data_IF_276328562848
#
_entry.id   IF_276328562848
#
_cell.length_a   1.000
_cell.length_b   1.000
_cell.length_c   1.000
_cell.angle_alpha   90.00
_cell.angle_beta   90.00
_cell.angle_gamma   90.00
#
_symmetry.space_group_name_H-M   'P 1'
#
loop_
_entity.id
_entity.type
_entity.pdbx_description
1 polymer ?
#
# COMPACT_ATOMS: atom_id res chain seq x y z
N UNK A 1 15.47 30.00 10.41
CA UNK A 1 15.54 28.63 10.08
C UNK A 1 15.05 27.49 10.63
N UNK A 2 15.17 27.51 12.13
CA UNK A 2 14.54 26.52 13.24
C UNK A 2 12.99 26.53 13.23
N UNK A 3 12.48 27.69 13.18
CA UNK A 3 10.87 28.16 12.89
C UNK A 3 10.52 27.67 11.84
N UNK A 4 11.49 27.73 10.68
CA UNK A 4 10.76 27.18 9.43
C UNK A 4 10.75 25.91 9.05
N UNK A 5 11.75 24.89 9.64
CA UNK A 5 11.89 23.47 9.78
C UNK A 5 10.78 23.10 10.85
N UNK A 6 10.07 23.52 11.61
CA UNK A 6 9.10 23.25 12.52
C UNK A 6 8.27 23.35 11.68
N UNK A 7 7.63 24.64 11.27
CA UNK A 7 6.38 24.81 10.10
C UNK A 7 6.39 23.67 9.34
N UNK A 8 7.43 23.21 8.85
CA UNK A 8 7.83 22.25 7.90
C UNK A 8 7.25 20.72 8.25
N UNK A 9 8.08 20.67 9.47
CA UNK A 9 7.60 19.23 10.37
C UNK A 9 6.61 18.97 10.36
N UNK A 10 5.71 20.24 11.26
CA UNK A 10 3.77 19.94 10.88
C UNK A 10 3.13 20.19 9.98
N UNK A 11 3.79 20.57 9.07
CA UNK A 11 2.70 20.86 7.58
C UNK A 11 3.29 18.89 6.90
N UNK A 12 4.36 18.40 7.68
CA UNK A 12 4.43 16.97 6.91
C UNK A 12 3.57 16.30 7.70
N UNK A 13 3.45 16.46 8.99
CA UNK A 13 2.72 15.51 10.30
C UNK A 13 1.49 15.56 9.50
N UNK A 14 0.95 17.09 9.21
CA UNK A 14 -0.71 17.27 8.98
C UNK A 14 -0.71 16.26 7.55
N UNK A 15 -0.04 16.30 6.38
CA UNK A 15 -0.32 15.72 5.22
C UNK A 15 0.04 14.15 5.88
N UNK A 16 1.10 13.60 6.51
CA UNK A 16 0.31 12.14 6.91
C UNK A 16 -0.80 11.65 7.27
N UNK A 17 -1.11 12.56 8.58
CA UNK A 17 -2.66 12.35 8.99
C UNK A 17 -3.51 12.59 7.97
N UNK A 18 -3.77 13.29 6.91
CA UNK A 18 -4.84 13.09 6.32
C UNK A 18 -4.78 12.27 4.97
N UNK A 19 -2.89 11.46 4.49
CA UNK A 19 -3.02 10.34 3.88
C UNK A 19 -3.25 9.21 4.74
N UNK A 20 -3.01 8.97 5.80
CA UNK A 20 -3.70 7.94 6.67
C UNK A 20 -5.16 8.05 7.17
N UNK A 21 -5.87 9.60 7.33
CA UNK A 21 -7.41 9.11 7.50
C UNK A 21 -8.17 8.88 5.93
N UNK A 22 -7.20 8.97 4.76
CA UNK A 22 -7.46 9.02 3.53
C UNK A 22 -7.61 7.66 2.86
N UNK A 23 -6.26 6.80 4.09
CA UNK A 23 -6.24 5.34 2.75
C UNK A 23 -6.44 4.30 3.76
N UNK A 24 -6.34 4.42 5.53
CA UNK A 24 -6.83 3.41 6.31
C UNK A 24 -8.13 3.11 6.27
N UNK A 25 -8.29 2.12 6.33
CA UNK A 25 -9.92 1.98 6.64
C UNK A 25 -10.51 2.08 8.05
N UNK A 26 -11.29 2.04 8.61
CA UNK A 26 -11.89 2.61 9.73
C UNK A 26 -11.54 1.86 10.72
N UNK A 27 -11.30 0.14 10.37
CA UNK A 27 -11.39 -0.90 11.47
C UNK A 27 -9.45 -1.15 11.83
N UNK A 28 -8.65 -0.82 10.81
CA UNK A 28 -7.55 -0.66 11.59
C UNK A 28 -7.02 -0.48 12.55
N UNK A 29 -6.23 -1.46 13.16
CA UNK A 29 -5.49 -0.80 14.39
C UNK A 29 -4.88 0.50 14.50
N UNK A 30 -4.57 1.18 15.78
CA UNK A 30 -4.26 2.30 15.92
C UNK A 30 -3.00 2.19 16.15
N UNK A 31 -2.22 1.22 16.47
CA UNK A 31 -1.04 0.38 16.24
C UNK A 31 -0.35 0.51 14.54
N UNK A 32 -1.29 -0.05 13.98
CA UNK A 32 -0.79 -0.10 12.58
C UNK A 32 -0.33 1.18 12.15
N UNK A 33 -1.69 2.12 12.11
CA UNK A 33 -1.45 3.80 11.51
C UNK A 33 -0.48 4.75 12.34
N UNK A 34 -0.22 3.96 13.61
CA UNK A 34 1.34 4.85 13.93
C UNK A 34 2.29 4.32 13.60
N UNK A 35 2.94 3.03 13.12
CA UNK A 35 3.91 2.03 12.61
C UNK A 35 3.84 2.74 11.17
N UNK A 36 3.25 3.11 10.61
CA UNK A 36 3.09 3.81 8.99
C UNK A 36 3.29 4.95 9.40
N UNK A 37 2.78 5.92 10.17
CA UNK A 37 2.98 7.26 10.13
C UNK A 37 4.14 7.52 10.33
N UNK A 38 4.81 7.01 11.08
CA UNK A 38 6.28 7.17 11.33
C UNK A 38 7.34 6.71 10.69
N UNK A 39 6.97 5.70 9.69
CA UNK A 39 7.87 5.31 9.37
C UNK A 39 7.57 6.55 7.68
N UNK A 40 6.44 6.90 7.21
CA UNK A 40 6.60 8.00 6.60
C UNK A 40 7.02 9.05 7.04
N UNK A 41 6.74 9.72 8.60
CA UNK A 41 7.79 10.74 8.81
C UNK A 41 8.63 10.56 8.94
N UNK A 42 9.67 9.58 9.28
CA UNK A 42 10.91 9.48 9.05
C UNK A 42 11.45 9.44 7.60
N UNK A 43 10.78 8.92 6.30
CA UNK A 43 10.60 9.24 5.10
C UNK A 43 10.96 10.57 4.36
N UNK A 44 9.64 11.31 4.70
CA UNK A 44 9.63 12.95 4.75
C UNK A 44 10.28 13.68 5.23
N UNK A 45 10.37 13.56 6.54
CA UNK A 45 11.19 14.21 7.31
C UNK A 45 12.51 15.14 6.54
N UNK A 46 13.27 14.47 5.52
CA UNK A 46 14.11 14.88 4.61
C UNK A 46 13.75 15.61 4.03
N UNK A 47 12.81 16.08 3.82
CA UNK A 47 12.18 17.38 2.72
C UNK A 47 12.14 18.66 4.00
N UNK A 48 12.21 18.53 5.50
CA UNK A 48 12.37 19.63 6.20
C UNK A 48 13.97 19.30 6.49
N UNK A 49 14.71 18.61 7.16
CA UNK A 49 16.39 18.48 7.11
C UNK A 49 17.34 18.80 6.01
N UNK A 50 16.78 19.01 4.62
CA UNK A 50 17.67 19.24 3.58
C UNK A 50 17.64 20.96 3.62
N UNK A 51 16.86 21.68 3.74
CA UNK A 51 17.07 22.53 3.73
C UNK A 51 17.60 23.62 4.73
N UNK A 52 17.33 22.62 6.19
CA UNK A 52 17.86 23.90 7.78
C UNK A 52 19.31 22.97 7.59
N UNK A 53 19.92 21.92 6.66
CA UNK A 53 21.32 21.81 6.78
C UNK A 53 22.28 22.86 5.80
N UNK A 54 21.47 22.77 4.72
CA UNK A 54 21.99 23.29 3.62
C UNK A 54 22.39 25.13 4.18
N UNK A 55 21.18 25.68 4.78
CA UNK A 55 21.40 26.73 5.32
C UNK A 55 22.37 26.67 6.53
N UNK A 56 22.34 25.82 7.49
CA UNK A 56 23.63 25.71 8.29
C UNK A 56 25.23 25.74 7.86
N UNK A 57 25.03 25.10 6.83
CA UNK A 57 26.77 25.10 6.54
C UNK A 57 26.69 26.72 5.96
N UNK A 58 25.80 27.11 4.67
CA UNK A 58 26.27 28.89 4.15
C UNK A 58 26.18 29.43 5.60
N UNK A 59 25.47 29.40 6.60
CA UNK A 59 25.29 30.34 7.34
C UNK A 59 26.46 29.58 8.62
N UNK A 60 27.30 29.17 8.50
CA UNK A 60 28.49 28.23 9.23
C UNK A 60 28.13 28.14 10.62
N UNK A 61 27.37 27.94 11.13
CA UNK A 61 26.04 27.62 12.17
C UNK A 61 27.17 26.28 13.12
N UNK A 62 26.83 26.08 13.85
CA UNK A 62 27.79 24.63 14.44
C UNK A 62 26.48 23.31 13.99
N UNK A 63 26.90 22.82 13.61
CA UNK A 63 26.26 21.07 12.64
C UNK A 63 26.21 20.68 13.79
N UNK A 64 26.15 20.51 15.04
CA UNK A 64 25.93 18.94 15.93
C UNK A 64 24.73 18.88 16.22
N UNK A 65 23.97 19.82 16.44
CA UNK A 65 22.49 19.55 16.78
C UNK A 65 21.30 18.90 14.76
N UNK A 66 22.39 19.40 14.10
CA UNK A 66 22.10 18.70 12.71
C UNK A 66 22.32 17.35 12.39
N UNK A 67 23.71 17.06 12.65
CA UNK A 67 24.21 15.42 12.82
C UNK A 67 23.70 14.94 14.03
N UNK A 68 22.69 15.32 15.12
CA UNK A 68 22.03 14.46 15.74
C UNK A 68 20.94 14.10 14.94
N UNK A 69 19.84 14.95 14.33
CA UNK A 69 19.09 14.72 13.56
C UNK A 69 18.85 13.85 12.47
N UNK A 70 20.15 14.00 11.64
CA UNK A 70 20.26 13.07 10.72
C UNK A 70 20.64 11.49 11.11
N UNK A 71 21.05 11.61 11.97
CA UNK A 71 21.67 10.18 13.30
C UNK A 71 20.19 9.34 13.41
N UNK A 72 19.21 10.77 13.63
CA UNK A 72 18.39 9.89 14.45
C UNK A 72 17.09 9.25 13.19
N UNK A 73 17.11 9.99 12.28
CA UNK A 73 16.29 10.17 11.15
C UNK A 73 16.76 8.64 10.89
N UNK A 74 17.85 8.50 9.99
CA UNK A 74 19.04 7.81 9.54
C UNK A 74 18.46 6.08 10.11
N UNK A 75 18.98 6.38 11.35
CA UNK A 75 18.98 5.24 12.13
C UNK A 75 17.22 4.57 12.41
N UNK A 76 16.25 5.82 12.79
CA UNK A 76 14.68 5.32 12.87
C UNK A 76 14.65 4.54 11.16
N UNK A 77 15.17 5.48 10.03
CA UNK A 77 14.79 4.59 8.97
C UNK A 77 14.52 3.43 8.22
N UNK A 78 16.23 3.01 9.16
CA UNK A 78 16.90 1.39 8.94
C UNK A 78 16.01 0.40 10.11
N UNK A 79 15.71 1.23 11.19
CA UNK A 79 14.76 0.21 11.89
C UNK A 79 13.58 0.06 11.66
N UNK A 80 13.10 1.07 11.32
CA UNK A 80 11.53 0.77 10.62
C UNK A 80 11.71 -0.12 9.36
N UNK A 81 12.78 0.09 8.60
CA UNK A 81 12.72 -0.52 6.97
C UNK A 81 12.84 -1.93 7.61
N UNK A 82 13.75 -2.13 8.44
CA UNK A 82 14.55 -3.95 8.73
C UNK A 82 13.45 -4.75 9.36
N UNK A 83 13.03 -3.96 10.58
CA UNK A 83 12.36 -4.59 11.59
C UNK A 83 11.41 -3.92 12.29
N UNK A 84 10.79 -2.86 11.94
CA UNK A 84 9.54 -2.59 12.91
C UNK A 84 8.53 -2.88 11.75
N UNK A 85 8.36 -2.73 10.29
CA UNK A 85 7.46 -2.29 9.59
C UNK A 85 7.26 -4.10 9.21
N UNK A 86 8.13 -5.15 8.92
CA UNK A 86 8.51 -6.15 8.51
C UNK A 86 7.93 -6.89 9.52
N UNK A 87 8.07 -6.81 10.76
CA UNK A 87 7.52 -7.10 12.04
C UNK A 87 5.95 -7.37 12.58
N UNK A 88 5.86 -5.89 12.37
CA UNK A 88 4.30 -5.62 12.89
C UNK A 88 3.45 -5.84 11.22
N UNK A 89 3.84 -5.76 10.60
CA UNK A 89 2.78 -6.15 9.29
C UNK A 89 1.98 -8.10 9.90
N UNK A 90 3.33 -8.48 9.12
CA UNK A 90 2.74 -10.03 10.46
C UNK A 90 2.50 -10.16 11.92
N UNK A 91 2.64 -9.23 12.36
CA UNK A 91 2.44 -9.23 13.94
C UNK A 91 0.77 -9.53 13.92
N UNK A 92 -0.07 -7.79 12.99
CA UNK A 92 -1.21 -7.63 13.04
C UNK A 92 -1.71 -8.45 12.07
N UNK A 93 -1.34 -9.16 11.13
CA UNK A 93 -2.07 -10.21 10.21
C UNK A 93 -2.14 -11.50 11.40
N UNK A 94 -1.07 -11.76 12.36
CA UNK A 94 -1.33 -13.48 13.32
C UNK A 94 -3.04 -13.50 13.35
N UNK A 95 -3.61 -14.49 13.42
CA UNK A 95 -4.85 -14.60 14.29
C UNK A 95 -4.90 -15.31 15.50
N UNK A 96 -3.55 -15.15 15.94
CA UNK A 96 -3.34 -15.63 17.08
C UNK A 96 -4.13 -15.08 18.25
N UNK A 97 -4.40 -15.65 19.85
CA UNK A 97 -5.06 -14.82 20.36
C UNK A 97 -4.11 -14.41 21.99
N UNK A 98 -2.86 -14.62 21.65
CA UNK A 98 -2.36 -14.00 22.35
C UNK A 98 -1.29 -13.08 22.09
N UNK A 99 -0.57 -12.26 22.64
CA UNK A 99 0.21 -11.54 22.34
C UNK A 99 1.82 -12.24 22.15
N UNK A 100 1.93 -13.25 22.49
CA UNK A 100 3.83 -13.33 22.95
C UNK A 100 3.12 -14.74 21.12
N UNK A 101 1.96 -15.41 21.51
CA UNK A 101 1.85 -16.27 19.90
C UNK A 101 2.05 -15.43 18.74
N UNK A 102 1.31 -13.75 18.97
CA UNK A 102 1.60 -13.48 17.32
C UNK A 102 3.09 -12.78 17.63
N UNK A 103 3.64 -12.28 18.34
CA UNK A 103 5.13 -11.68 18.15
C UNK A 103 5.86 -13.34 17.46
N UNK A 104 5.67 -14.65 18.41
CA UNK A 104 6.32 -15.83 17.71
C UNK A 104 6.18 -16.02 16.20
N UNK A 105 5.01 -16.08 15.85
CA UNK A 105 4.38 -16.08 14.33
C UNK A 105 5.10 -15.02 13.67
N UNK A 106 5.09 -13.71 13.95
CA UNK A 106 5.41 -12.48 13.30
C UNK A 106 6.96 -12.73 12.72
N UNK A 107 8.08 -13.09 13.83
CA UNK A 107 9.25 -13.33 13.81
C UNK A 107 9.53 -14.65 12.96
N UNK A 108 8.98 -16.03 12.77
CA UNK A 108 8.60 -17.12 12.59
C UNK A 108 8.47 -17.17 10.68
N UNK A 109 7.41 -16.16 10.65
CA UNK A 109 7.12 -16.10 8.89
C UNK A 109 8.41 -15.00 8.37
N UNK A 110 8.70 -14.06 9.30
CA UNK A 110 9.79 -13.14 8.49
C UNK A 110 11.40 -13.77 8.59
N UNK A 111 11.20 -15.20 8.74
CA UNK A 111 12.78 -15.75 9.48
C UNK A 111 13.49 -15.61 7.89
N UNK A 112 13.04 -16.03 6.94
CA UNK A 112 13.30 -15.66 5.79
C UNK A 112 13.89 -14.49 4.99
N UNK A 113 13.36 -13.73 5.56
CA UNK A 113 13.76 -11.97 5.56
C UNK A 113 15.29 -11.94 6.44
N UNK A 114 14.79 -12.69 7.70
CA UNK A 114 15.68 -12.21 8.16
C UNK A 114 17.25 -12.84 8.14
N UNK A 115 16.77 -14.73 7.89
CA UNK A 115 17.90 -15.61 6.98
C UNK A 115 18.36 -15.12 5.74
N UNK A 116 17.93 -14.66 4.83
CA UNK A 116 18.56 -14.02 3.59
C UNK A 116 19.39 -12.63 4.14
N UNK A 117 19.05 -11.77 4.55
CA UNK A 117 19.82 -10.43 5.62
C UNK A 117 20.73 -11.18 6.20
N UNK A 118 20.87 -11.65 7.23
CA UNK A 118 21.48 -12.32 8.13
C UNK A 118 23.07 -13.33 7.13
N UNK A 119 22.60 -14.04 6.20
CA UNK A 119 23.53 -14.58 5.30
C UNK A 119 24.46 -13.24 4.45
N UNK A 120 23.64 -12.42 4.21
CA UNK A 120 24.75 -11.06 3.48
C UNK A 120 25.43 -10.56 4.64
N UNK A 121 24.75 -10.44 6.22
CA UNK A 121 25.83 -9.74 6.83
C UNK A 121 26.72 -10.94 7.33
N UNK A 122 27.03 -11.90 7.31
CA UNK A 122 27.94 -13.37 7.52
C UNK A 122 28.73 -13.09 6.46
N UNK A 123 28.43 -13.18 5.60
CA UNK A 123 29.13 -12.69 4.19
C UNK A 123 30.00 -11.61 4.65
N UNK A 124 29.55 -10.46 4.48
CA UNK A 124 30.39 -9.27 4.89
C UNK A 124 31.64 -9.39 5.83
N UNK A 125 31.06 -9.74 6.60
CA UNK A 125 31.63 -10.07 8.11
C UNK A 125 32.74 -11.03 7.57
N UNK A 126 32.65 -12.24 6.88
CA UNK A 126 33.80 -13.04 6.62
C UNK A 126 34.40 -12.15 5.57
N UNK A 127 33.95 -11.56 4.73
CA UNK A 127 35.21 -10.53 4.17
C UNK A 127 36.50 -9.70 4.81
N UNK A 128 35.58 -8.96 5.46
CA UNK A 128 36.22 -8.07 6.17
C UNK A 128 36.89 -9.09 7.92
N UNK A 129 37.22 -9.98 7.76
CA UNK A 129 37.75 -10.63 8.56
C UNK A 129 39.07 -11.02 7.84
N UNK A 130 38.90 -11.73 6.25
CA UNK A 130 39.51 -12.33 5.60
C UNK A 130 40.67 -10.85 4.80
N UNK A 131 40.20 -9.30 5.53
CA UNK A 131 41.37 -8.29 4.70
C UNK A 131 41.87 -7.94 6.24
N UNK A 132 41.25 -8.47 7.46
CA UNK A 132 41.95 -8.06 8.41
C UNK A 132 41.83 -6.53 9.12
N UNK A 133 40.59 -6.21 8.33
CA UNK A 133 39.88 -4.56 8.32
C UNK A 133 39.03 -4.57 9.79
N UNK A 134 38.85 -5.63 10.34
CA UNK A 134 37.67 -5.61 11.16
C UNK A 134 37.86 -4.92 12.42
N UNK A 135 37.12 -3.82 12.92
CA UNK A 135 36.84 -2.86 13.37
C UNK A 135 35.30 -2.74 13.65
N UNK A 136 34.90 -1.59 14.64
CA UNK A 136 33.11 -1.64 14.60
C UNK A 136 32.62 -0.79 14.01
N UNK A 137 33.62 0.24 13.52
CA UNK A 137 33.38 1.08 12.88
C UNK A 137 33.43 0.72 11.49
N UNK A 138 34.39 -0.16 10.78
CA UNK A 138 34.34 -0.58 9.35
C UNK A 138 33.36 -1.39 9.50
N UNK A 139 32.52 -2.17 10.15
CA UNK A 139 31.12 -2.84 9.58
C UNK A 139 30.07 -2.04 10.03
N UNK A 140 29.80 -1.08 11.34
CA UNK A 140 29.26 -0.02 10.56
C UNK A 140 28.81 0.49 9.65
N UNK A 141 30.63 1.51 8.82
CA UNK A 141 30.38 1.78 7.36
C UNK A 141 30.42 0.98 6.14
N UNK A 142 30.19 -0.57 6.03
CA UNK A 142 30.20 -0.89 5.33
C UNK A 142 28.67 -1.48 5.28
N UNK A 143 27.61 -1.75 6.33
CA UNK A 143 26.22 -1.45 6.39
C UNK A 143 26.01 -0.57 5.93
N UNK A 144 26.37 0.65 6.47
CA UNK A 144 25.68 1.94 6.19
C UNK A 144 26.05 1.59 4.54
N UNK A 145 26.64 1.45 3.77
CA UNK A 145 26.95 1.75 2.83
C UNK A 145 26.39 0.72 1.88
N UNK A 146 25.95 -0.94 2.25
CA UNK A 146 24.90 -1.78 1.68
C UNK A 146 23.90 -0.91 1.70
N UNK A 147 23.29 -0.58 3.02
CA UNK A 147 21.94 0.43 2.88
C UNK A 147 21.31 0.81 2.17
N UNK A 148 22.56 2.01 1.96
CA UNK A 148 22.66 3.14 0.94
C UNK A 148 22.65 2.75 -0.37
N UNK A 149 23.09 1.40 -0.63
CA UNK A 149 23.46 1.02 -2.11
C UNK A 149 21.78 0.00 -2.35
N UNK A 150 21.52 -0.39 -1.63
CA UNK A 150 20.09 -1.14 -1.69
C UNK A 150 19.04 -0.45 -1.97
N UNK A 151 18.80 1.09 -1.50
CA UNK A 151 18.10 1.97 -1.52
C UNK A 151 18.47 2.72 -2.66
N UNK A 152 19.69 3.29 -3.08
CA UNK A 152 19.73 3.62 -4.51
C UNK A 152 19.45 2.87 -5.88
N UNK A 153 19.30 1.45 -5.76
CA UNK A 153 19.11 -0.10 -6.34
C UNK A 153 17.56 -0.05 -6.45
N UNK A 154 16.77 0.11 -5.69
CA UNK A 154 15.17 0.27 -5.06
C UNK A 154 15.04 1.24 -5.87
N UNK A 155 15.43 2.87 -5.60
CA UNK A 155 15.27 3.98 -6.27
C UNK A 155 15.28 4.12 -7.64
N UNK A 156 16.51 3.06 -8.48
CA UNK A 156 16.38 3.26 -9.50
C UNK A 156 15.34 2.54 -10.63
N UNK A 157 15.52 1.72 -9.58
CA UNK A 157 14.34 0.76 -10.34
C UNK A 157 12.63 1.17 -10.29
N UNK A 158 12.54 1.57 -9.28
CA UNK A 158 10.91 2.14 -9.02
C UNK A 158 11.08 3.91 -10.41
N UNK A 159 12.11 4.44 -10.59
CA UNK A 159 12.06 5.69 -10.97
C UNK A 159 12.52 5.35 -12.27
N UNK A 160 13.17 4.10 -12.82
CA UNK A 160 12.98 3.57 -14.44
C UNK A 160 11.62 3.06 -14.46
N UNK A 161 10.22 2.16 -13.66
CA UNK A 161 9.35 2.02 -14.02
C UNK A 161 8.45 3.13 -13.76
N UNK A 162 8.65 4.21 -13.15
CA UNK A 162 7.57 5.37 -13.20
C UNK A 162 7.90 6.67 -13.97
N UNK A 163 8.65 6.33 -14.67
CA UNK A 163 9.20 7.09 -15.99
C UNK A 163 9.22 6.33 -17.42
N UNK A 164 8.59 5.19 -17.45
CA UNK A 164 7.81 4.40 -18.51
C UNK A 164 6.29 4.18 -18.84
N UNK A 165 5.80 3.96 -17.21
CA UNK A 165 4.33 3.47 -17.24
C UNK A 165 3.63 4.95 -17.20
N UNK A 166 4.25 5.79 -16.34
CA UNK A 166 3.50 7.42 -16.22
C UNK A 166 3.19 8.08 -17.59
N UNK A 167 4.27 8.08 -18.24
CA UNK A 167 3.47 8.64 -19.21
C UNK A 167 3.40 8.20 -20.57
N UNK A 168 3.01 6.93 -20.61
CA UNK A 168 2.46 5.45 -21.26
C UNK A 168 1.00 5.41 -20.54
N UNK A 169 0.90 5.91 -19.69
CA UNK A 169 -0.79 5.79 -18.83
C UNK A 169 -1.08 7.13 -19.26
N UNK A 170 -0.88 8.07 -19.36
CA UNK A 170 -1.14 9.79 -19.49
C UNK A 170 -1.55 9.24 -21.50
N UNK A 171 -0.90 9.14 -21.82
CA UNK A 171 -0.93 8.66 -23.42
C UNK A 171 -2.43 8.16 -23.60
N UNK A 172 -2.32 6.91 -23.14
CA UNK A 172 -3.69 5.72 -23.48
C UNK A 172 -4.41 6.69 -22.58
N UNK A 173 -4.95 7.33 -21.56
CA UNK A 173 -5.10 8.09 -21.00
C UNK A 173 -6.29 9.81 -21.92
N UNK A 174 -5.29 10.03 -22.85
CA UNK A 174 -5.59 10.62 -23.93
C UNK A 174 -6.98 10.04 -24.99
N UNK A 175 -7.06 9.16 -25.34
CA UNK A 175 -8.33 8.46 -25.76
C UNK A 175 -9.18 7.58 -24.89
N UNK A 176 -10.27 8.11 -24.78
CA UNK A 176 -11.99 7.70 -23.74
C UNK A 176 -12.71 6.42 -24.71
N UNK A 177 -11.97 6.46 -25.67
CA UNK A 177 -12.85 4.77 -26.45
C UNK A 177 -11.87 3.70 -26.05
N UNK A 178 -10.64 3.73 -25.97
CA UNK A 178 -9.98 3.14 -26.13
C UNK A 178 -9.27 2.73 -24.19
N UNK A 179 -9.94 3.70 -23.67
CA UNK A 179 -9.97 3.70 -22.05
C UNK A 179 -11.12 3.25 -21.27
N UNK A 180 -12.08 3.00 -22.10
CA UNK A 180 -13.45 2.61 -21.84
C UNK A 180 -13.41 1.32 -22.05
N UNK A 181 -12.77 0.55 -23.33
CA UNK A 181 -13.00 -0.91 -23.74
C UNK A 181 -11.42 -1.87 -22.41
N UNK A 182 -10.84 -0.69 -22.07
CA UNK A 182 -9.48 -1.39 -20.92
C UNK A 182 -10.34 -1.38 -19.43
N UNK A 183 -11.41 -0.54 -19.66
CA UNK A 183 -12.19 -0.17 -18.27
C UNK A 183 -13.09 -1.35 -18.15
N UNK A 184 -14.05 -1.85 -19.48
CA UNK A 184 -14.82 -3.01 -19.20
C UNK A 184 -14.27 -3.87 -19.03
N UNK A 185 -12.65 -4.42 -20.00
CA UNK A 185 -11.78 -5.63 -19.41
C UNK A 185 -11.44 -5.53 -17.72
N UNK A 186 -10.87 -4.38 -17.14
CA UNK A 186 -10.55 -4.65 -15.86
C UNK A 186 -11.98 -4.62 -14.71
N UNK A 187 -13.85 -4.37 -15.39
CA UNK A 187 -14.22 -4.76 -14.92
C UNK A 187 -14.58 -6.02 -14.72
N UNK A 188 -14.46 -6.68 -15.83
CA UNK A 188 -14.41 -8.32 -15.45
C UNK A 188 -14.20 -9.02 -14.97
N UNK A 189 -12.36 -8.60 -14.68
CA UNK A 189 -11.67 -9.20 -14.07
C UNK A 189 -12.41 -9.07 -12.20
N UNK A 190 -12.50 -8.03 -11.78
CA UNK A 190 -12.84 -7.33 -11.03
C UNK A 190 -13.91 -8.40 -10.44
N UNK A 191 -14.81 -7.93 -11.44
CA UNK A 191 -16.11 -9.08 -10.75
C UNK A 191 -16.04 -10.49 -10.76
N UNK A 192 -15.15 -10.88 -11.54
CA UNK A 192 -14.38 -12.65 -10.99
C UNK A 192 -13.63 -12.29 -9.96
N UNK A 193 -12.90 -11.75 -9.39
CA UNK A 193 -12.16 -11.54 -8.21
C UNK A 193 -13.21 -11.00 -7.10
N UNK A 194 -14.51 -10.27 -7.16
CA UNK A 194 -15.39 -10.18 -6.31
C UNK A 194 -16.02 -11.53 -6.37
N UNK A 195 -16.33 -12.29 -6.96
CA UNK A 195 -17.55 -13.41 -6.74
C UNK A 195 -16.59 -14.59 -6.52
N UNK A 196 -15.12 -14.82 -6.72
CA UNK A 196 -14.13 -15.82 -6.15
C UNK A 196 -14.28 -15.14 -4.40
N UNK A 197 -13.76 -14.01 -4.38
CA UNK A 197 -13.51 -14.11 -2.64
C UNK A 197 -14.94 -13.92 -1.83
N UNK A 198 -16.11 -13.49 -2.55
CA UNK A 198 -17.35 -13.43 -1.98
C UNK A 198 -17.77 -15.55 -1.90
N UNK A 199 -17.71 -16.35 -2.59
CA UNK A 199 -17.45 -17.90 -1.80
C UNK A 199 -16.21 -18.11 -0.88
N UNK A 200 -15.23 -17.94 -1.13
CA UNK A 200 -14.38 -18.09 -0.36
C UNK A 200 -14.79 -17.16 0.72
N UNK A 201 -15.36 -16.35 1.21
CA UNK A 201 -16.50 -15.47 2.19
C UNK A 201 -17.67 -16.62 2.82
N UNK A 202 -18.23 -16.82 2.43
CA UNK A 202 -19.54 -17.72 2.47
C UNK A 202 -18.74 -19.22 2.75
N UNK A 203 -17.73 -19.80 2.03
CA UNK A 203 -17.16 -20.84 2.99
C UNK A 203 -16.73 -21.33 4.26
N UNK A 204 -15.48 -19.83 4.52
CA UNK A 204 -15.16 -19.63 5.80
C UNK A 204 -16.82 -19.32 7.05
N UNK A 205 -17.04 -18.74 6.83
CA UNK A 205 -18.93 -18.14 7.90
C UNK A 205 -19.41 -19.72 7.98
N UNK A 206 -19.42 -20.54 6.54
CA UNK A 206 -20.15 -21.84 6.88
C UNK A 206 -19.15 -22.75 8.11
N UNK A 207 -18.19 -22.57 7.72
CA UNK A 207 -16.81 -23.31 8.67
C UNK A 207 -17.21 -22.81 9.95
N UNK A 208 -17.02 -21.20 10.51
CA UNK A 208 -17.40 -20.61 11.37
C UNK A 208 -18.52 -21.29 12.11
N UNK A 209 -19.72 -21.65 11.59
CA UNK A 209 -21.02 -21.68 11.86
C UNK A 209 -21.31 -23.27 12.41
N UNK A 210 -20.53 -24.22 11.36
CA UNK A 210 -20.58 -25.61 11.49
C UNK A 210 -19.79 -25.79 12.89
N UNK A 211 -18.67 -25.08 13.58
CA UNK A 211 -17.41 -25.61 14.33
C UNK A 211 -18.20 -25.11 15.72
N UNK A 212 -18.76 -23.66 15.56
CA UNK A 212 -19.68 -23.15 16.67
C UNK A 212 -20.73 -24.08 17.06
N UNK A 213 -21.88 -24.77 15.66
CA UNK A 213 -22.55 -25.76 16.32
C UNK A 213 -22.20 -26.95 17.15
N UNK A 214 -20.76 -27.11 16.54
CA UNK A 214 -20.28 -28.81 16.95
C UNK A 214 -19.08 -28.73 18.30
N UNK A 215 -19.07 -27.48 18.64
CA UNK A 215 -18.74 -27.02 20.23
C UNK A 215 -19.76 -27.29 21.50
N UNK A 216 -19.04 -28.41 22.17
CA UNK A 216 -19.91 -28.11 23.72
C UNK A 216 -20.15 -26.50 24.66
N UNK A 217 -20.92 -26.24 24.97
CA UNK A 217 -21.01 -24.86 25.73
C UNK A 217 -19.95 -24.63 27.05
N UNK A 218 -19.30 -26.15 27.57
CA UNK A 218 -18.62 -25.98 28.21
C UNK A 218 -17.01 -26.11 28.02
N UNK A 219 -16.44 -26.08 26.68
CA UNK A 219 -15.25 -26.42 25.91
C UNK A 219 -14.68 -25.20 26.51
N UNK A 220 -13.26 -25.23 27.35
CA UNK A 220 -12.86 -24.06 27.16
C UNK A 220 -12.46 -23.35 26.25
N UNK A 221 -12.03 -23.78 24.69
CA UNK A 221 -12.14 -23.62 23.55
C UNK A 221 -13.40 -22.25 23.02
N UNK A 222 -14.36 -22.63 23.74
CA UNK A 222 -15.74 -22.39 23.55
C UNK A 222 -15.14 -20.64 23.42
N UNK A 223 -14.27 -19.96 24.04
CA UNK A 223 -14.61 -18.23 24.25
C UNK A 223 -13.61 -17.77 23.10
N UNK A 224 -12.52 -18.98 22.70
CA UNK A 224 -11.56 -18.11 21.62
C UNK A 224 -12.75 -18.35 20.51
N UNK A 225 -13.34 -19.36 20.24
CA UNK A 225 -14.48 -19.77 19.01
C UNK A 225 -15.47 -18.39 18.55
N UNK A 226 -15.90 -18.07 20.07
CA UNK A 226 -16.86 -16.84 20.84
C UNK A 226 -16.29 -15.56 20.07
N UNK A 227 -14.79 -15.01 19.92
CA UNK A 227 -14.05 -14.38 19.76
C UNK A 227 -14.16 -14.03 18.05
N UNK A 228 -13.75 -14.89 17.42
CA UNK A 228 -14.12 -15.38 15.82
C UNK A 228 -15.36 -15.14 15.25
N UNK A 229 -16.92 -16.04 15.68
CA UNK A 229 -17.56 -15.53 15.50
C UNK A 229 -18.17 -14.32 16.07
N UNK A 230 -18.06 -13.28 16.88
CA UNK A 230 -18.18 -11.99 17.31
C UNK A 230 -17.18 -11.10 16.07
N UNK A 231 -16.08 -11.47 15.30
CA UNK A 231 -15.18 -10.77 14.97
C UNK A 231 -16.32 -11.24 13.28
N UNK A 232 -16.95 -12.33 12.85
CA UNK A 232 -17.45 -12.31 11.60
C UNK A 232 -18.97 -11.47 11.47
N UNK A 233 -19.35 -11.70 12.78
CA UNK A 233 -20.78 -11.03 13.10
C UNK A 233 -20.70 -9.22 12.79
N UNK A 234 -19.92 -8.84 13.22
CA UNK A 234 -19.61 -7.43 13.38
C UNK A 234 -18.82 -6.67 11.83
N UNK A 235 -18.06 -7.42 11.31
CA UNK A 235 -17.20 -7.06 10.31
C UNK A 235 -17.09 -7.62 8.97
N UNK A 236 -17.89 -8.85 8.85
CA UNK A 236 -18.59 -9.38 7.54
C UNK A 236 -19.99 -8.55 7.18
N UNK A 237 -19.61 -8.83 5.38
CA UNK A 237 -20.71 -8.18 4.95
C UNK A 237 -22.21 -9.18 5.17
N UNK A 238 -21.96 -10.83 5.17
CA UNK A 238 -22.26 -12.05 5.03
C UNK A 238 -22.26 -12.03 6.65
N UNK A 239 -23.51 -12.13 7.35
CA UNK A 239 -23.41 -12.90 8.46
C UNK A 239 -24.23 -14.42 8.77
N UNK A 240 -22.74 -14.93 9.89
CA UNK A 240 -23.65 -16.06 10.43
C UNK A 240 -25.16 -16.32 10.66
N UNK A 241 -25.56 -15.52 11.63
CA UNK A 241 -27.04 -15.72 11.97
C UNK A 241 -28.17 -15.96 10.63
N UNK A 242 -27.58 -15.01 9.76
CA UNK A 242 -28.22 -15.49 8.37
C UNK A 242 -28.27 -15.97 7.76
N UNK A 243 -26.83 -17.23 7.62
CA UNK A 243 -26.85 -18.39 7.53
C UNK A 243 -27.66 -19.45 7.81
N UNK A 244 -28.27 -19.04 9.56
CA UNK A 244 -28.46 -19.99 9.91
C UNK A 244 -30.34 -20.16 9.24
N UNK A 245 -30.83 -19.05 8.59
CA UNK A 245 -32.03 -19.19 7.86
C UNK A 245 -31.85 -20.26 6.62
N UNK A 246 -30.65 -20.15 6.09
CA UNK A 246 -30.74 -20.94 5.10
C UNK A 246 -30.02 -22.54 5.22
N UNK A 247 -30.55 -23.36 4.03
CA UNK A 247 -29.97 -24.72 4.04
C UNK A 247 -28.76 -24.75 3.53
N UNK A 248 -27.84 -24.43 4.41
CA UNK A 248 -26.35 -24.44 4.20
C UNK A 248 -25.65 -26.24 3.90
N UNK A 249 -25.27 -25.54 2.55
CA UNK A 249 -24.73 -27.17 1.88
C UNK A 249 -23.67 -27.71 2.82
N UNK A 250 -23.33 -28.19 4.07
CA UNK A 250 -22.28 -28.93 4.42
C UNK A 250 -21.69 -29.63 3.56
N UNK A 251 -22.27 -30.37 2.27
CA UNK A 251 -21.92 -31.52 1.64
C UNK A 251 -21.14 -31.00 0.65
N UNK A 252 -20.41 -29.70 0.09
CA UNK A 252 -20.21 -29.01 -0.82
C UNK A 252 -18.89 -28.19 -0.14
N UNK A 253 -19.03 -28.84 0.67
CA UNK A 253 -17.11 -28.24 1.73
C UNK A 253 -15.96 -29.69 1.40
N UNK A 254 -14.71 -28.85 1.20
CA UNK A 254 -13.78 -29.79 0.49
C UNK A 254 -13.68 -30.24 1.85
N UNK A 255 -12.83 -31.39 1.75
CA UNK A 255 -12.45 -32.72 3.08
C UNK A 255 -11.35 -31.19 4.11
N UNK A 256 -10.45 -30.90 2.98
CA UNK A 256 -9.45 -30.10 3.62
C UNK A 256 -10.19 -28.79 4.06
N UNK A 257 -11.41 -28.35 4.44
CA UNK A 257 -12.13 -27.31 5.37
C UNK A 257 -12.73 -28.06 6.05
N UNK A 258 -12.92 -29.03 6.52
CA UNK A 258 -13.25 -29.62 7.38
C UNK A 258 -12.10 -30.76 8.59
N UNK A 259 -11.17 -30.54 7.59
CA UNK A 259 -9.94 -30.97 8.94
C UNK A 259 -9.26 -30.18 9.51
N UNK A 260 -10.17 -29.01 10.32
CA UNK A 260 -10.17 -28.39 11.34
C UNK A 260 -9.70 -29.30 12.46
N UNK A 261 -8.66 -29.27 13.27
CA UNK A 261 -8.15 -29.81 14.39
C UNK A 261 -8.97 -28.95 15.42
N UNK A 262 -9.59 -29.67 16.58
CA UNK A 262 -10.50 -28.56 17.56
C UNK A 262 -9.12 -28.25 19.13
N UNK A 263 -7.95 -27.17 18.44
CA UNK A 263 -7.14 -26.60 18.96
C UNK A 263 -7.35 -25.05 18.71
N UNK A 264 -6.72 -24.58 19.45
CA UNK A 264 -6.06 -23.53 19.49
C UNK A 264 -5.97 -23.02 18.18
N UNK A 265 -4.48 -23.58 17.65
CA UNK A 265 -3.90 -23.46 16.55
C UNK A 265 -4.41 -23.37 15.43
N UNK A 266 -5.33 -24.21 15.32
CA UNK A 266 -6.68 -24.15 14.53
C UNK A 266 -7.46 -23.50 14.74
N UNK A 267 -8.00 -22.91 15.65
CA UNK A 267 -8.86 -21.70 15.69
C UNK A 267 -8.35 -20.16 15.11
N UNK A 268 -6.89 -19.55 15.42
CA UNK A 268 -6.10 -19.01 15.06
C UNK A 268 -5.59 -19.14 13.97
N UNK A 269 -5.90 -19.94 12.94
CA UNK A 269 -5.94 -19.92 11.74
C UNK A 269 -6.78 -19.86 11.06
N UNK A 270 -8.33 -20.38 11.76
CA UNK A 270 -9.35 -20.02 10.98
C UNK A 270 -9.83 -18.46 11.22
N UNK A 271 -9.32 -17.79 12.51
CA UNK A 271 -9.51 -16.47 12.49
C UNK A 271 -8.41 -15.74 11.56
N UNK A 272 -7.59 -16.41 11.50
CA UNK A 272 -6.99 -15.20 10.08
C UNK A 272 -7.12 -15.75 8.85
N UNK A 273 -7.71 -16.95 8.57
CA UNK A 273 -8.32 -16.94 6.96
C UNK A 273 -9.70 -16.09 7.33
N UNK A 274 -10.66 -15.64 7.94
CA UNK A 274 -11.87 -15.13 8.48
C UNK A 274 -11.35 -13.28 8.10
N UNK A 275 -10.37 -12.99 9.00
CA UNK A 275 -9.46 -11.81 8.66
C UNK A 275 -9.24 -11.51 6.87
N UNK A 276 -8.77 -12.47 6.16
CA UNK A 276 -8.48 -12.26 5.16
C UNK A 276 -9.41 -12.24 4.45
N UNK A 277 -10.01 -13.23 4.32
CA UNK A 277 -11.59 -13.75 3.49
C UNK A 277 -12.65 -11.90 3.77
N UNK A 278 -12.67 -11.52 4.83
CA UNK A 278 -13.04 -10.32 4.86
C UNK A 278 -12.54 -9.14 4.13
N UNK A 279 -11.33 -8.95 4.30
CA UNK A 279 -10.29 -7.56 3.84
C UNK A 279 -10.26 -7.84 2.00
N UNK A 280 -10.09 -9.36 1.80
CA UNK A 280 -9.89 -9.38 0.38
C UNK A 280 -11.40 -9.41 -0.47
N UNK A 281 -12.21 -9.72 0.11
CA UNK A 281 -13.98 -9.02 -0.38
C UNK A 281 -14.54 -7.84 -0.26
N UNK A 282 -13.46 -6.75 0.79
CA UNK A 282 -13.53 -5.56 0.75
C UNK A 282 -13.42 -4.82 -0.57
N UNK A 283 -11.23 -5.18 -0.22
CA UNK A 283 -10.64 -4.82 -1.03
C UNK A 283 -11.67 -4.87 -2.60
N UNK A 284 -11.36 -5.75 -3.14
CA UNK A 284 -11.80 -6.42 -4.51
C UNK A 284 -13.36 -5.71 -4.79
N UNK A 285 -14.28 -5.62 -3.76
CA UNK A 285 -15.99 -4.74 -4.04
C UNK A 285 -15.43 -3.26 -3.97
N UNK A 286 -14.43 -2.68 -3.89
CA UNK A 286 -14.18 -1.42 -3.89
C UNK A 286 -13.64 -1.13 -5.15
N UNK A 287 -12.47 -1.85 -5.47
CA UNK A 287 -11.57 -1.83 -7.07
C UNK A 287 -12.98 -2.45 -7.98
N UNK A 288 -13.87 -3.09 -7.48
CA UNK A 288 -14.89 -3.38 -8.91
C UNK A 288 -15.66 -2.33 -8.65
N UNK A 289 -16.23 -1.33 -7.60
CA UNK A 289 -16.93 -0.44 -7.42
C UNK A 289 -16.12 0.83 -8.43
N UNK A 290 -14.95 0.97 -7.93
CA UNK A 290 -14.05 2.16 -8.75
C UNK A 290 -14.41 1.83 -10.39
N UNK A 291 -13.56 0.64 -10.80
CA UNK A 291 -13.82 0.24 -11.73
C UNK A 291 -15.05 0.68 -13.11
N UNK A 292 -16.11 -0.01 -12.25
CA UNK A 292 -17.16 0.86 -12.70
C UNK A 292 -17.90 1.97 -13.02
N UNK A 293 -17.58 2.97 -11.91
CA UNK A 293 -17.28 4.32 -11.80
C UNK A 293 -17.07 5.06 -12.68
N UNK A 294 -15.32 4.53 -12.94
CA UNK A 294 -14.55 4.79 -13.96
C UNK A 294 -15.08 4.43 -15.49
N UNK A 295 -15.49 3.50 -15.70
CA UNK A 295 -16.20 2.73 -17.11
C UNK A 295 -17.57 3.99 -17.59
N UNK A 296 -18.33 4.10 -16.06
CA UNK A 296 -19.25 4.98 -16.76
C UNK A 296 -19.07 6.55 -16.59
N UNK A 297 -18.05 7.06 -16.46
CA UNK A 297 -17.18 8.20 -16.24
C UNK A 297 -16.75 8.79 -18.04
N UNK A 298 -16.14 7.57 -17.93
CA UNK A 298 -15.66 7.52 -19.51
C UNK A 298 -16.76 7.03 -20.49
N UNK A 299 -17.69 6.56 -20.40
CA UNK A 299 -18.86 6.32 -21.63
C UNK A 299 -19.64 7.53 -21.61
N UNK A 300 -20.05 8.09 -20.53
CA UNK A 300 -20.08 9.69 -20.84
C UNK A 300 -19.52 10.39 -21.32
N UNK A 301 -18.25 10.66 -21.02
CA UNK A 301 -16.99 11.48 -22.01
C UNK A 301 -17.12 11.08 -23.27
N UNK A 302 -17.15 9.41 -23.52
CA UNK A 302 -17.23 9.29 -25.02
C UNK A 302 -18.19 9.77 -26.19
N UNK A 303 -19.72 9.92 -25.13
CA UNK A 303 -21.09 9.60 -25.59
C UNK A 303 -21.09 11.53 -25.52
N UNK A 304 -20.60 12.05 -25.05
CA UNK A 304 -20.98 13.24 -24.80
C UNK A 304 -19.73 14.30 -26.18
N UNK A 305 -18.85 13.50 -26.32
CA UNK A 305 -17.66 14.20 -27.95
C UNK A 305 -17.90 13.34 -28.91
N UNK A 306 -18.51 12.24 -28.88
CA UNK A 306 -19.61 11.94 -30.28
C UNK A 306 -21.06 12.33 -30.64
N UNK A 307 -21.45 13.17 -29.61
CA UNK A 307 -23.02 14.16 -29.82
C UNK A 307 -22.25 15.45 -30.20
N UNK A 308 -21.22 16.16 -29.74
CA UNK A 308 -20.91 17.46 -29.73
C UNK A 308 -21.23 18.27 -28.50
N UNK A 309 -22.17 17.81 -27.85
CA UNK A 309 -22.95 18.35 -26.58
C UNK A 309 -22.55 18.19 -25.56
N UNK A 310 -21.90 19.15 -24.79
CA UNK A 310 -21.33 19.53 -23.40
C UNK A 310 -22.54 19.45 -21.92
N UNK A 311 -23.51 19.87 -22.60
CA UNK A 311 -24.55 20.74 -21.60
C UNK A 311 -25.07 19.38 -20.64
N UNK A 312 -24.31 19.18 -19.08
CA UNK A 312 -24.66 17.94 -18.10
C UNK A 312 -25.88 17.50 -18.00
N UNK A 313 -26.27 16.44 -18.28
CA UNK A 313 -26.67 15.39 -17.14
C UNK A 313 -25.15 14.31 -16.48
N UNK A 314 -25.33 14.74 -15.19
CA UNK A 314 -23.98 13.86 -14.61
C UNK A 314 -24.27 12.18 -14.77
N UNK A 315 -23.22 11.85 -15.07
CA UNK A 315 -23.48 9.92 -15.46
C UNK A 315 -23.83 9.82 -14.02
N UNK A 316 -23.98 10.31 -12.79
CA UNK A 316 -24.03 9.68 -12.25
C UNK A 316 -26.04 9.20 -11.21
N UNK A 317 -26.67 10.61 -12.09
CA UNK A 317 -27.99 11.26 -11.77
C UNK A 317 -28.63 9.99 -12.70
N UNK A 318 -28.17 9.87 -14.18
CA UNK A 318 -28.69 9.03 -15.24
C UNK A 318 -28.90 7.57 -14.61
N UNK A 319 -27.83 6.63 -13.30
CA UNK A 319 -28.06 5.29 -13.47
C UNK A 319 -28.96 5.02 -11.80
N UNK A 320 -29.00 6.49 -11.56
CA UNK A 320 -30.04 6.10 -9.79
C UNK A 320 -28.78 6.07 -8.62
N UNK A 321 -27.55 6.13 -8.88
CA UNK A 321 -26.44 5.92 -8.24
C UNK A 321 -26.53 7.33 -7.20
N UNK A 322 -27.17 7.57 -6.27
CA UNK A 322 -26.84 8.60 -5.51
C UNK A 322 -25.41 8.58 -4.69
N UNK A 323 -24.26 8.70 -5.64
CA UNK A 323 -22.62 9.22 -5.24
C UNK A 323 -23.36 10.83 -4.48
N UNK A 324 -23.50 10.57 -2.71
CA UNK A 324 -22.98 12.09 -2.21
C UNK A 324 -21.92 12.73 -2.60
N UNK A 325 -21.70 13.09 -3.56
CA UNK A 325 -20.78 14.05 -4.04
C UNK A 325 -20.96 15.75 -3.47
N UNK A 326 -20.09 16.14 -2.71
CA UNK A 326 -20.26 17.44 -2.48
C UNK A 326 -20.44 18.21 -3.97
N UNK A 327 -21.56 19.03 -4.35
CA UNK A 327 -21.53 20.13 -5.70
C UNK A 327 -20.99 20.75 -5.50
N UNK A 328 -19.64 20.60 -6.25
CA UNK A 328 -18.97 22.68 -6.56
C UNK A 328 -19.44 23.65 -7.77
N UNK A 329 -19.60 24.81 -7.31
CA UNK A 329 -19.55 25.49 -8.87
C UNK A 329 -18.96 25.31 -9.40
N UNK A 330 -17.75 24.23 -9.98
CA UNK A 330 -16.91 24.75 -10.71
C UNK A 330 -17.25 23.36 -11.40
N UNK A 331 -18.18 22.41 -11.05
CA UNK A 331 -18.10 20.57 -11.70
C UNK A 331 -18.51 20.82 -13.43
N UNK A 332 -19.22 21.96 -13.64
CA UNK A 332 -20.01 22.24 -15.16
C UNK A 332 -18.36 22.51 -15.96
N UNK A 333 -17.51 23.13 -15.26
CA UNK A 333 -15.77 23.58 -15.92
C UNK A 333 -15.25 22.43 -16.03
N UNK A 334 -15.18 21.53 -14.84
CA UNK A 334 -14.29 20.72 -14.98
C UNK A 334 -14.83 19.55 -16.08
N UNK A 335 -16.16 19.33 -16.03
CA UNK A 335 -16.68 17.84 -16.78
C UNK A 335 -16.27 18.72 -18.18
N UNK A 336 -16.14 20.18 -18.75
CA UNK A 336 -16.09 20.37 -19.83
C UNK A 336 -14.68 20.20 -20.11
N UNK A 337 -13.62 20.72 -19.29
CA UNK A 337 -12.19 20.38 -19.21
C UNK A 337 -12.24 19.12 -19.52
N UNK A 338 -12.76 17.91 -18.76
CA UNK A 338 -12.39 16.11 -19.00
C UNK A 338 -12.84 16.04 -20.72
N UNK A 339 -13.75 16.48 -21.05
CA UNK A 339 -14.40 15.76 -22.32
C UNK A 339 -13.66 16.45 -23.44
N UNK A 340 -13.34 17.81 -23.27
CA UNK A 340 -12.17 18.83 -24.16
C UNK A 340 -10.69 18.72 -24.52
N UNK A 341 -10.18 19.07 -23.16
CA UNK A 341 -8.81 19.40 -23.23
C UNK A 341 -8.03 18.83 -22.09
N UNK A 342 -8.26 17.77 -21.72
CA UNK A 342 -7.99 16.69 -20.38
C UNK A 342 -7.08 15.50 -21.36
N UNK A 343 -7.44 15.17 -22.45
CA UNK A 343 -6.95 14.32 -23.59
C UNK A 343 -5.76 14.89 -24.38
N UNK A 344 -5.56 16.44 -24.75
CA UNK A 344 -4.71 17.14 -25.17
C UNK A 344 -3.76 17.46 -24.00
N UNK A 345 -4.02 17.87 -22.80
CA UNK A 345 -3.05 17.68 -21.28
C UNK A 345 -2.60 16.73 -21.47
N UNK A 346 -3.01 15.59 -20.95
CA UNK A 346 -2.14 14.36 -21.04
C UNK A 346 -1.35 14.22 -21.89
N UNK A 347 -1.69 14.11 -22.84
CA UNK A 347 -0.82 13.37 -24.02
C UNK A 347 0.64 14.58 -24.08
N UNK A 348 0.60 16.18 -23.77
CA UNK A 348 1.61 16.96 -23.92
C UNK A 348 2.16 16.60 -22.44
N UNK A 349 1.81 16.63 -21.20
CA UNK A 349 2.79 16.37 -20.35
C UNK A 349 3.24 15.14 -20.29
N UNK A 350 2.41 13.41 -21.18
CA UNK A 350 3.33 12.45 -21.23
C UNK A 350 4.74 12.94 -22.00
N UNK A 351 4.62 13.70 -23.29
CA UNK A 351 5.89 14.17 -23.83
C UNK A 351 6.65 14.85 -22.82
N UNK A 352 6.37 15.81 -22.39
CA UNK A 352 6.95 16.69 -21.16
C UNK A 352 8.10 15.92 -20.51
N UNK A 353 7.75 14.64 -19.94
CA UNK A 353 7.99 14.14 -19.06
C UNK A 353 9.17 13.03 -19.57
N UNK A 354 8.85 13.07 -20.46
CA UNK A 354 9.47 11.84 -21.47
C UNK A 354 10.94 12.61 -21.99
N UNK A 355 10.70 13.65 -22.78
CA UNK A 355 11.62 14.28 -23.19
C UNK A 355 13.10 15.42 -22.36
N UNK A 356 11.89 15.36 -20.81
CA UNK A 356 12.99 16.28 -19.86
C UNK A 356 13.53 14.62 -19.19
N UNK A 357 13.77 13.78 -19.20
CA UNK A 357 13.76 12.43 -19.04
C UNK A 357 14.92 12.22 -19.81
N UNK A 358 14.79 12.15 -21.05
CA UNK A 358 15.87 11.42 -22.01
C UNK A 358 16.96 12.70 -22.40
N UNK A 359 15.97 13.90 -22.41
CA UNK A 359 16.89 15.23 -22.31
C UNK A 359 18.50 15.64 -21.35
N UNK A 360 18.10 15.07 -19.96
CA UNK A 360 18.79 15.05 -19.28
C UNK A 360 19.99 13.43 -19.01
N UNK A 361 19.29 12.17 -19.91
CA UNK A 361 20.02 11.19 -20.41
C UNK A 361 20.68 11.69 -21.22
N UNK A 362 20.74 12.19 -22.22
CA UNK A 362 21.39 12.39 -23.43
C UNK A 362 22.68 13.70 -23.30
N UNK A 363 21.82 15.33 -22.70
CA UNK A 363 23.33 16.07 -22.03
C UNK A 363 24.26 15.56 -21.15
N UNK A 364 23.91 14.76 -20.23
CA UNK A 364 24.65 13.90 -19.03
C UNK A 364 26.07 13.36 -19.67
N UNK A 365 25.23 12.53 -21.28
CA UNK A 365 26.19 11.58 -21.36
C UNK A 365 27.05 12.36 -22.25
N UNK A 366 26.87 13.31 -23.31
CA UNK A 366 27.26 14.39 -23.92
C UNK A 366 29.01 15.23 -23.46
N UNK A 367 28.29 15.80 -22.57
CA UNK A 367 29.08 16.32 -21.26
C UNK A 367 30.17 15.67 -20.63
N UNK A 368 29.85 14.41 -20.34
CA UNK A 368 31.03 13.27 -19.60
C UNK A 368 31.88 12.92 -21.27
N UNK A 369 31.51 12.75 -22.52
CA UNK A 369 32.21 12.26 -23.72
C UNK A 369 33.33 13.85 -23.54
N UNK A 370 32.86 15.10 -23.96
CA UNK A 370 33.12 16.35 -24.24
C UNK A 370 34.64 16.52 -23.33
N UNK A 371 34.04 16.09 -21.61
CA UNK A 371 35.35 16.10 -20.57
C UNK A 371 36.33 15.54 -20.65
N UNK A 372 36.25 14.02 -21.21
CA UNK A 372 37.22 13.24 -21.28
C UNK A 372 38.13 13.12 -23.02
N UNK A 373 37.31 14.22 -23.49
CA UNK A 373 38.16 14.73 -25.11
C UNK A 373 39.57 15.81 -24.79
N UNK A 374 39.43 16.60 -23.62
CA UNK A 374 40.09 17.57 -23.44
C UNK A 374 41.07 17.26 -22.27
N UNK A 375 41.57 16.09 -21.73
CA UNK A 375 42.48 15.20 -21.24
C UNK A 375 42.67 14.15 -22.49
#
# INVERSE_FOLDING_TARGET
MWAFFVVLIILIVAVIALLINHFAEKHVEWSVRLATGYGWLTSMGVVALVPLDVWATLAKQPVQAIGTLWDITYWSTQGATWIVLPFYQVYSEAGDFTVRSRCWTSIKENMLLYGVVGTLAAFGVGMLFAFQRVTLDTLLGAGIGIANTFGLVVGILLMGYGLVEIPKQMWKSGNPVLMLKQCAHKCGRHAEAVMKSTSELETVITIIYANQRQMRRHDALHKYMDVVASYAETHSPIKPSLLATRTVDIEGLRAEDLEYNYDLEGLAVLRRRLFWAVADYKGFRAMYEKAILDAFELEAIAKARSLREYTSTQPTEAIGVSITRRKWPWDRYLWIYKCTARSYVNKVFAVSIYCTAWGKATWGIVSKTQTNLKH
#
